data_IF_399193699157
#
_entry.id   IF_399193699157
#
_cell.length_a   1.000
_cell.length_b   1.000
_cell.length_c   1.000
_cell.angle_alpha   90.00
_cell.angle_beta   90.00
_cell.angle_gamma   90.00
#
_symmetry.space_group_name_H-M   'P 1'
#
loop_
_entity.id
_entity.type
_entity.pdbx_description
1 polymer ?
#
# COMPACT_ATOMS: atom_id res chain seq x y z
N UNK A 1 -46.38 26.36 -35.02
CA UNK A 1 -45.27 25.88 -34.68
C UNK A 1 -44.83 26.62 -33.40
N UNK A 2 -44.22 25.43 -32.32
CA UNK A 2 -45.09 25.61 -31.01
C UNK A 2 -43.76 26.12 -29.99
N UNK A 3 -44.00 27.56 -29.53
CA UNK A 3 -42.71 27.76 -28.24
C UNK A 3 -43.00 27.28 -26.88
N UNK A 4 -41.92 25.83 -26.72
CA UNK A 4 -41.94 24.82 -25.88
C UNK A 4 -40.94 24.80 -25.09
N UNK A 5 -40.05 25.66 -25.47
CA UNK A 5 -38.10 25.39 -25.16
C UNK A 5 -37.03 26.33 -24.71
N UNK A 6 -38.10 27.04 -23.64
CA UNK A 6 -37.08 28.34 -23.22
C UNK A 6 -37.39 28.79 -21.93
N UNK A 7 -37.93 27.65 -20.83
CA UNK A 7 -37.83 28.15 -19.46
C UNK A 7 -37.05 26.75 -18.53
N UNK A 8 -36.20 26.53 -18.84
CA UNK A 8 -35.42 25.86 -17.78
C UNK A 8 -33.71 26.33 -18.05
N UNK A 9 -33.70 27.58 -17.71
CA UNK A 9 -32.12 28.46 -17.42
C UNK A 9 -32.06 29.00 -16.59
N UNK A 10 -32.67 29.18 -15.50
CA UNK A 10 -32.84 30.04 -14.33
C UNK A 10 -33.44 29.32 -12.79
N UNK A 11 -32.87 28.92 -11.91
CA UNK A 11 -32.81 28.76 -10.86
C UNK A 11 -31.54 27.47 -9.95
N UNK A 12 -30.40 27.54 -10.01
CA UNK A 12 -29.85 27.54 -8.95
C UNK A 12 -28.22 28.47 -8.59
N UNK A 13 -29.05 29.27 -8.04
CA UNK A 13 -28.04 30.11 -7.56
C UNK A 13 -28.56 30.66 -6.28
N UNK A 14 -28.81 30.42 -5.65
CA UNK A 14 -29.21 30.98 -4.13
C UNK A 14 -29.29 30.00 -2.78
N UNK A 15 -27.91 29.88 -2.67
CA UNK A 15 -27.64 29.40 -1.17
C UNK A 15 -26.62 28.10 -0.72
N UNK A 16 -25.79 28.80 0.68
CA UNK A 16 -24.41 28.51 0.46
C UNK A 16 -23.38 29.18 0.07
N UNK A 17 -22.77 30.12 0.60
CA UNK A 17 -22.58 30.06 2.23
C UNK A 17 -21.79 31.50 3.12
N UNK A 18 -22.67 31.57 4.63
CA UNK A 18 -22.54 32.94 5.50
C UNK A 18 -21.12 31.90 5.77
N UNK A 19 -20.28 32.81 6.33
CA UNK A 19 -19.68 32.71 7.24
C UNK A 19 -17.98 31.71 7.53
N UNK A 20 -17.17 31.90 7.39
CA UNK A 20 -16.30 31.63 8.30
C UNK A 20 -14.89 32.17 7.93
N UNK A 21 -14.57 33.57 8.56
CA UNK A 21 -13.35 34.07 8.09
C UNK A 21 -12.57 33.33 9.11
N UNK A 22 -11.35 32.94 8.22
CA UNK A 22 -9.80 32.23 8.57
C UNK A 22 -8.78 33.41 8.59
N UNK A 23 -8.56 33.03 9.70
CA UNK A 23 -6.98 33.95 9.80
C UNK A 23 -6.45 33.47 8.83
N UNK A 24 -5.50 34.26 8.29
CA UNK A 24 -4.50 33.50 7.29
C UNK A 24 -2.97 34.12 8.03
N UNK A 25 -2.46 33.44 8.44
CA UNK A 25 -1.23 33.04 8.65
C UNK A 25 -0.69 32.98 7.40
N UNK A 26 -0.02 34.02 6.52
CA UNK A 26 0.64 34.07 5.98
C UNK A 26 2.09 33.11 6.29
N UNK A 27 2.10 31.89 6.36
CA UNK A 27 3.80 31.13 6.24
C UNK A 27 4.37 31.46 4.72
N UNK A 28 4.63 32.17 4.94
CA UNK A 28 5.72 32.77 3.43
C UNK A 28 6.94 31.00 3.46
N UNK A 29 6.14 30.20 2.76
CA UNK A 29 6.69 29.35 2.52
C UNK A 29 7.28 29.35 1.12
N UNK A 30 8.70 29.64 0.52
CA UNK A 30 9.39 30.04 -0.44
C UNK A 30 9.24 29.07 -1.22
N UNK A 31 8.25 28.22 -1.87
CA UNK A 31 9.02 27.12 -3.05
C UNK A 31 10.02 27.47 -3.55
N UNK A 32 10.53 26.65 -3.40
CA UNK A 32 11.81 27.20 -4.38
C UNK A 32 11.84 27.29 -6.17
N UNK A 33 11.53 28.09 -6.57
CA UNK A 33 11.90 28.29 -8.02
C UNK A 33 12.62 29.69 -8.20
N UNK A 34 13.43 29.60 -7.54
CA UNK A 34 13.60 31.28 -7.47
C UNK A 34 15.21 30.76 -8.14
N UNK A 35 15.43 30.89 -9.76
CA UNK A 35 15.98 31.30 -10.87
C UNK A 35 17.07 32.01 -10.29
N UNK A 36 18.31 32.00 -10.40
CA UNK A 36 19.68 32.69 -9.77
C UNK A 36 20.04 33.82 -10.59
N UNK A 37 19.03 34.79 -10.61
CA UNK A 37 18.71 35.97 -11.16
C UNK A 37 20.62 36.86 -10.88
N UNK A 38 20.86 37.56 -11.46
CA UNK A 38 21.97 38.90 -10.92
C UNK A 38 21.51 39.51 -10.03
N UNK A 39 20.28 39.66 -9.68
CA UNK A 39 19.90 40.50 -8.93
C UNK A 39 19.71 39.32 -7.68
N UNK A 40 19.57 38.23 -7.53
CA UNK A 40 19.37 37.42 -6.38
C UNK A 40 20.61 37.14 -6.02
N UNK A 41 21.70 36.93 -6.82
CA UNK A 41 23.53 36.75 -6.39
C UNK A 41 23.83 37.99 -5.74
N UNK A 42 23.40 39.30 -6.15
CA UNK A 42 24.03 40.52 -5.54
C UNK A 42 23.18 40.38 -4.09
N UNK A 43 21.74 40.28 -4.13
CA UNK A 43 21.18 40.32 -2.54
C UNK A 43 21.63 39.37 -1.43
N UNK A 44 22.26 38.64 -2.15
CA UNK A 44 22.76 37.19 -1.18
C UNK A 44 24.65 37.64 -1.06
N UNK A 45 25.31 38.71 -1.45
CA UNK A 45 26.40 38.67 -1.15
C UNK A 45 27.14 37.60 -2.31
N UNK A 46 26.98 37.20 -3.17
CA UNK A 46 27.46 35.69 -4.00
C UNK A 46 28.15 36.33 -4.96
N UNK A 47 29.15 35.93 -5.50
CA UNK A 47 30.12 36.09 -6.71
C UNK A 47 28.77 35.58 -7.71
N UNK A 48 29.47 36.39 -9.06
CA UNK A 48 28.60 36.43 -10.59
C UNK A 48 29.09 35.30 -10.75
N UNK A 49 28.11 34.25 -11.59
CA UNK A 49 28.46 32.87 -12.07
C UNK A 49 28.94 33.13 -12.69
N UNK A 50 29.80 34.13 -13.57
CA UNK A 50 30.91 34.43 -14.41
C UNK A 50 32.45 33.86 -13.74
N UNK A 51 32.33 34.16 -12.46
CA UNK A 51 33.37 33.79 -12.07
C UNK A 51 33.96 32.82 -11.91
N UNK A 52 33.22 31.52 -11.60
CA UNK A 52 33.46 30.37 -11.83
C UNK A 52 32.85 29.18 -12.67
N UNK A 53 32.13 30.08 -13.93
CA UNK A 53 31.90 29.26 -15.08
C UNK A 53 32.72 30.00 -16.13
N UNK A 54 34.05 29.32 -16.66
CA UNK A 54 34.58 30.37 -17.79
C UNK A 54 33.69 29.78 -19.10
N UNK A 55 33.52 31.20 -19.70
CA UNK A 55 32.60 31.30 -20.75
C UNK A 55 31.78 29.87 -21.41
N UNK A 56 31.23 29.26 -20.27
CA UNK A 56 30.02 28.48 -20.89
C UNK A 56 28.55 29.13 -19.98
N UNK A 57 27.92 28.87 -21.18
CA UNK A 57 26.71 29.14 -20.81
C UNK A 57 25.94 29.01 -19.28
N UNK A 58 25.78 28.90 -18.51
CA UNK A 58 25.48 27.95 -17.55
C UNK A 58 24.29 27.33 -17.77
N UNK A 59 23.54 25.96 -17.98
CA UNK A 59 22.59 25.44 -18.04
C UNK A 59 21.28 26.14 -16.36
N UNK A 60 20.28 25.39 -16.53
CA UNK A 60 19.56 25.99 -15.38
C UNK A 60 19.66 25.40 -14.38
N UNK A 61 20.21 23.76 -14.67
CA UNK A 61 20.51 22.84 -13.33
C UNK A 61 21.92 23.41 -12.51
N UNK A 62 22.94 23.72 -13.28
CA UNK A 62 24.47 24.11 -12.77
C UNK A 62 24.02 25.17 -12.28
N UNK A 63 23.33 26.45 -12.49
CA UNK A 63 23.03 27.99 -11.62
C UNK A 63 22.46 26.97 -10.34
N UNK A 64 21.18 26.23 -10.43
CA UNK A 64 20.51 25.96 -8.92
C UNK A 64 21.97 25.16 -8.25
N UNK A 65 22.37 24.43 -8.22
CA UNK A 65 23.17 23.49 -7.30
C UNK A 65 24.27 24.47 -6.64
N UNK A 66 24.96 25.68 -7.79
CA UNK A 66 26.16 26.46 -6.89
C UNK A 66 25.35 27.18 -5.99
N UNK A 67 23.90 27.90 -6.07
CA UNK A 67 23.48 28.81 -5.04
C UNK A 67 23.18 28.01 -3.68
N UNK A 68 22.71 26.87 -4.35
CA UNK A 68 22.61 26.34 -2.72
C UNK A 68 23.92 25.58 -2.10
N UNK A 69 24.87 25.33 -3.16
CA UNK A 69 26.01 25.41 -2.11
C UNK A 69 26.40 26.36 -1.95
N UNK A 70 26.58 27.88 -2.36
CA UNK A 70 27.04 28.69 -1.44
C UNK A 70 26.51 28.70 -0.05
N UNK A 71 25.42 29.22 -0.25
CA UNK A 71 24.38 29.15 0.92
C UNK A 71 24.23 28.50 1.97
N UNK A 72 24.79 27.21 1.85
CA UNK A 72 24.89 26.02 2.76
C UNK A 72 26.38 26.37 3.79
N UNK A 73 27.42 27.01 3.01
CA UNK A 73 28.39 26.95 3.08
C UNK A 73 28.42 28.67 4.27
N UNK A 74 27.66 29.60 4.28
CA UNK A 74 27.39 30.87 5.36
C UNK A 74 26.52 30.03 6.44
N UNK A 75 25.86 28.73 6.21
CA UNK A 75 25.75 28.05 7.48
C UNK A 75 26.34 28.22 8.63
N UNK A 76 26.02 28.61 9.76
CA UNK A 76 27.09 28.58 10.81
C UNK A 76 26.63 26.95 10.89
N UNK A 77 28.59 26.79 11.78
CA UNK A 77 28.89 25.12 12.17
C UNK A 77 27.60 24.64 13.00
N UNK A 78 26.93 23.71 12.90
CA UNK A 78 25.79 22.82 13.99
C UNK A 78 26.60 23.04 14.86
N UNK A 79 25.87 23.81 16.04
CA UNK A 79 26.23 24.29 17.53
C UNK A 79 26.83 22.64 17.92
N UNK A 80 27.57 21.98 18.51
CA UNK A 80 27.44 20.95 19.18
C UNK A 80 27.29 21.02 20.64
N UNK A 81 25.85 21.14 20.67
CA UNK A 81 25.47 20.68 22.55
C UNK A 81 25.36 19.57 22.90
N UNK A 82 26.75 19.54 23.57
CA UNK A 82 26.88 18.45 24.25
C UNK A 82 25.92 17.92 25.32
N UNK A 83 25.43 17.05 25.24
CA UNK A 83 24.47 15.77 26.01
C UNK A 83 24.41 16.49 27.32
N UNK A 84 22.75 17.03 27.68
CA UNK A 84 22.93 17.38 29.52
C UNK A 84 23.77 15.94 30.04
N UNK A 85 24.85 16.16 31.06
CA UNK A 85 24.81 15.07 32.04
C UNK A 85 23.65 14.52 32.38
N UNK A 86 22.75 13.59 32.65
CA UNK A 86 21.59 13.64 33.05
C UNK A 86 22.45 12.29 34.20
N UNK A 87 23.04 12.43 35.89
CA UNK A 87 23.24 11.59 36.68
C UNK A 87 21.79 10.82 37.02
N UNK A 88 22.13 9.17 36.66
CA UNK A 88 21.17 8.31 36.82
C UNK A 88 20.35 8.46 38.31
N UNK A 89 19.02 8.33 38.40
CA UNK A 89 18.23 8.44 39.46
C UNK A 89 18.71 7.46 40.08
N UNK A 90 19.00 7.76 41.44
CA UNK A 90 19.50 6.45 42.65
C UNK A 90 17.92 6.08 42.74
N UNK A 91 18.70 5.05 42.78
CA UNK A 91 17.46 3.35 42.87
C UNK A 91 17.54 3.52 44.14
N UNK A 92 16.08 3.82 44.80
CA UNK A 92 15.90 3.58 45.89
C UNK A 92 14.61 2.21 45.40
N UNK A 93 15.60 0.94 46.34
CA UNK A 93 15.11 -0.34 46.20
C UNK A 93 13.48 0.10 47.23
N UNK A 94 12.50 -0.54 46.44
CA UNK A 94 10.81 -0.08 46.67
C UNK A 94 11.09 -1.08 47.84
N UNK A 95 10.41 -1.03 48.86
CA UNK A 95 10.10 -1.75 50.58
C UNK A 95 9.50 -3.15 49.55
N UNK A 96 10.16 -3.79 49.92
CA UNK A 96 9.34 -5.35 49.91
C UNK A 96 8.26 -5.47 51.12
N UNK A 97 6.92 -5.04 50.38
CA UNK A 97 5.79 -5.67 51.01
C UNK A 97 5.60 -6.96 50.45
N UNK A 98 5.66 -7.89 51.67
CA UNK A 98 5.24 -9.31 51.29
C UNK A 98 4.08 -9.05 51.32
N UNK A 99 2.79 -9.15 50.30
CA UNK A 99 1.43 -9.46 50.53
C UNK A 99 0.47 -10.77 51.59
N UNK A 100 -0.47 -9.98 52.13
CA UNK A 100 -0.83 -11.17 52.81
C UNK A 100 -1.25 -12.11 52.34
N UNK A 101 -0.94 -13.11 52.41
CA UNK A 101 -0.92 -14.49 52.37
C UNK A 101 -2.63 -15.01 52.92
N UNK A 102 -3.50 -14.84 52.06
CA UNK A 102 -4.98 -14.48 51.84
C UNK A 102 -5.18 -16.68 51.17
N UNK A 103 -5.54 -17.49 52.26
CA UNK A 103 -6.21 -18.75 51.47
C UNK A 103 -7.06 -18.64 51.47
N UNK A 104 -7.20 -18.74 49.80
CA UNK A 104 -8.93 -18.85 49.21
C UNK A 104 -9.85 -19.80 50.01
N UNK A 105 -10.84 -19.39 50.18
CA UNK A 105 -12.02 -20.82 50.80
C UNK A 105 -11.64 -21.50 49.80
N UNK A 106 -11.95 -23.22 50.26
CA UNK A 106 -11.99 -24.36 49.15
C UNK A 106 -13.55 -24.49 48.94
N UNK A 107 -13.79 -23.84 48.19
CA UNK A 107 -15.16 -23.48 47.75
C UNK A 107 -14.90 -25.17 46.84
N UNK A 108 -16.25 -26.47 47.46
CA UNK A 108 -15.80 -27.39 46.32
C UNK A 108 -17.38 -26.73 45.56
N UNK A 109 -16.71 -27.13 43.97
CA UNK A 109 -17.84 -26.49 42.87
C UNK A 109 -18.78 -28.51 43.19
N UNK A 110 -20.32 -27.57 42.82
CA UNK A 110 -21.51 -29.00 42.90
C UNK A 110 -21.12 -29.64 41.69
N UNK A 111 -21.20 -30.91 42.37
CA UNK A 111 -20.89 -32.18 41.08
C UNK A 111 -21.91 -32.26 39.91
N UNK A 112 -21.45 -31.37 38.57
CA UNK A 112 -22.20 -31.00 37.79
C UNK A 112 -22.70 -32.23 36.87
N UNK A 113 -23.05 -33.35 36.94
CA UNK A 113 -23.50 -34.63 36.36
C UNK A 113 -23.28 -33.90 34.60
N UNK A 114 -22.20 -33.94 33.76
CA UNK A 114 -22.01 -33.31 32.54
C UNK A 114 -23.18 -33.95 31.35
N UNK A 115 -24.47 -33.21 31.03
CA UNK A 115 -25.22 -33.49 29.96
C UNK A 115 -24.61 -33.90 28.61
N UNK A 116 -24.64 -35.01 28.16
CA UNK A 116 -24.13 -35.95 26.92
C UNK A 116 -23.77 -35.15 26.03
N UNK A 117 -22.51 -34.71 25.82
CA UNK A 117 -22.14 -33.76 24.88
C UNK A 117 -22.41 -34.09 23.59
N UNK A 118 -23.64 -33.43 22.79
CA UNK A 118 -24.20 -33.44 21.68
C UNK A 118 -22.99 -33.15 20.62
N UNK A 119 -21.88 -33.73 20.36
CA UNK A 119 -20.79 -33.91 19.28
C UNK A 119 -21.64 -32.62 18.33
N UNK A 120 -21.14 -31.40 17.86
CA UNK A 120 -21.78 -30.26 16.75
C UNK A 120 -21.25 -31.30 15.74
N UNK A 121 -21.99 -31.68 15.04
CA UNK A 121 -21.67 -32.12 13.72
C UNK A 121 -21.01 -30.64 13.03
N UNK A 122 -19.68 -31.19 12.69
CA UNK A 122 -18.92 -29.94 12.31
C UNK A 122 -18.97 -30.15 10.21
N UNK A 123 -20.11 -29.58 10.05
CA UNK A 123 -20.59 -29.31 8.21
C UNK A 123 -19.06 -28.98 8.40
N UNK A 124 -18.25 -29.72 7.22
CA UNK A 124 -16.99 -28.57 7.00
C UNK A 124 -17.87 -28.25 5.95
N UNK A 125 -17.69 -26.96 6.04
CA UNK A 125 -18.32 -26.06 4.65
C UNK A 125 -17.85 -26.54 3.00
N UNK A 126 -18.64 -27.14 2.67
CA UNK A 126 -17.65 -27.43 1.16
C UNK A 126 -17.43 -26.13 0.17
N UNK A 127 -15.50 -26.33 0.01
CA UNK A 127 -15.14 -25.50 -0.67
C UNK A 127 -16.16 -24.93 -1.73
N UNK A 128 -16.69 -23.73 -1.87
CA UNK A 128 -16.48 -23.42 -3.15
C UNK A 128 -15.70 -23.22 -4.10
N UNK A 129 -15.17 -24.13 -4.91
CA UNK A 129 -14.45 -24.27 -6.02
C UNK A 129 -14.44 -23.67 -7.47
N UNK A 130 -15.21 -22.19 -7.35
CA UNK A 130 -15.28 -21.81 -8.52
C UNK A 130 -14.56 -21.35 -9.46
N UNK A 131 -13.14 -21.35 -8.79
CA UNK A 131 -12.02 -20.55 -9.54
C UNK A 131 -11.75 -21.56 -10.54
N UNK A 132 -10.94 -21.19 -11.48
CA UNK A 132 -10.46 -22.05 -12.13
C UNK A 132 -8.99 -22.42 -11.57
N UNK A 133 -8.32 -24.20 -11.81
CA UNK A 133 -7.32 -24.60 -11.03
C UNK A 133 -6.24 -23.75 -11.91
N UNK A 134 -4.86 -23.37 -11.33
CA UNK A 134 -3.72 -23.07 -11.92
C UNK A 134 -2.71 -24.16 -12.31
N UNK A 135 -3.49 -25.18 -12.23
CA UNK A 135 -2.95 -26.82 -12.31
C UNK A 135 -3.15 -27.04 -14.19
N UNK A 136 -3.91 -26.66 -14.65
CA UNK A 136 -3.98 -26.82 -16.22
C UNK A 136 -2.63 -26.46 -16.68
N UNK A 137 -2.04 -27.94 -16.71
CA UNK A 137 -0.87 -28.37 -17.54
C UNK A 137 -1.66 -28.11 -18.97
N UNK A 138 -0.96 -27.79 -19.88
CA UNK A 138 -1.45 -27.24 -21.36
C UNK A 138 -0.98 -28.76 -21.82
N UNK A 139 -2.64 -29.54 -21.75
CA UNK A 139 -2.86 -30.96 -22.80
C UNK A 139 -2.87 -30.52 -23.83
N UNK A 140 -1.26 -30.02 -24.31
CA UNK A 140 -0.90 -29.66 -25.73
C UNK A 140 -1.51 -31.51 -26.70
N UNK A 141 -2.79 -31.90 -26.45
CA UNK A 141 -3.54 -33.24 -27.27
C UNK A 141 -3.60 -32.60 -28.96
N UNK A 142 -2.44 -31.93 -29.62
CA UNK A 142 -2.24 -32.41 -30.46
C UNK A 142 -1.28 -32.15 -31.51
N UNK A 143 -0.50 -33.60 -31.61
CA UNK A 143 0.34 -34.07 -32.51
C UNK A 143 0.95 -35.31 -32.54
N UNK A 144 -0.38 -36.83 -32.81
CA UNK A 144 -0.05 -37.83 -33.32
C UNK A 144 0.68 -37.24 -34.89
N UNK A 145 1.87 -36.90 -35.17
CA UNK A 145 2.52 -36.63 -36.58
C UNK A 145 3.85 -37.85 -36.56
N UNK A 146 3.52 -38.91 -36.79
CA UNK A 146 4.46 -39.69 -37.63
C UNK A 146 5.70 -38.91 -38.56
N UNK A 147 6.81 -38.56 -38.00
CA UNK A 147 7.66 -39.14 -39.34
C UNK A 147 9.06 -38.07 -39.15
N UNK A 148 10.39 -38.54 -38.10
CA UNK A 148 11.58 -38.71 -38.91
C UNK A 148 12.10 -37.00 -39.43
N UNK A 149 12.93 -36.61 -38.65
CA UNK A 149 14.09 -36.01 -39.16
C UNK A 149 15.02 -35.18 -37.76
N UNK A 150 16.38 -35.90 -37.99
CA UNK A 150 17.45 -35.00 -36.86
C UNK A 150 17.42 -33.57 -37.33
N UNK A 151 17.19 -32.85 -37.09
CA UNK A 151 18.05 -31.52 -36.63
C UNK A 151 17.53 -30.67 -35.17
N UNK A 152 18.22 -31.25 -34.45
CA UNK A 152 18.28 -30.02 -32.93
C UNK A 152 18.95 -29.03 -32.74
N UNK A 153 18.46 -27.88 -33.02
CA UNK A 153 18.88 -26.53 -32.66
C UNK A 153 18.30 -25.72 -31.57
N UNK A 154 19.39 -25.70 -30.36
CA UNK A 154 18.05 -24.79 -29.49
C UNK A 154 17.15 -23.66 -29.07
N UNK A 155 16.51 -23.99 -29.67
CA UNK A 155 15.36 -23.18 -29.37
C UNK A 155 14.82 -22.84 -28.47
N UNK A 156 15.52 -21.34 -27.46
CA UNK A 156 15.65 -20.93 -26.52
C UNK A 156 14.05 -20.72 -26.30
N UNK A 157 12.91 -21.17 -25.03
CA UNK A 157 11.86 -21.26 -25.01
C UNK A 157 11.17 -19.93 -24.91
N UNK A 158 11.56 -18.84 -25.70
CA UNK A 158 10.68 -16.91 -25.31
C UNK A 158 9.15 -17.31 -25.24
N UNK A 159 8.96 -17.38 -23.96
CA UNK A 159 7.33 -17.26 -23.35
C UNK A 159 6.87 -16.67 -24.79
N UNK A 160 6.10 -16.85 -25.95
CA UNK A 160 5.06 -15.77 -26.55
C UNK A 160 4.31 -15.53 -26.11
N UNK A 161 4.41 -14.14 -25.62
CA UNK A 161 3.54 -13.60 -24.95
C UNK A 161 2.18 -13.25 -25.87
N UNK A 162 1.10 -13.99 -25.24
CA UNK A 162 0.12 -13.94 -26.05
C UNK A 162 -0.52 -12.44 -26.21
N UNK A 163 -0.56 -12.15 -27.31
CA UNK A 163 -1.19 -9.86 -27.09
C UNK A 163 -2.81 -10.28 -26.08
N UNK A 164 -2.60 -9.12 -25.88
CA UNK A 164 -4.47 -9.43 -25.04
C UNK A 164 -4.42 -9.01 -24.08
N UNK A 165 -3.70 -10.38 -23.74
CA UNK A 165 -4.26 -10.59 -21.94
C UNK A 165 -3.11 -10.48 -21.07
N UNK A 166 -3.25 -9.42 -19.78
CA UNK A 166 -2.47 -8.83 -19.20
C UNK A 166 -2.45 -9.35 -17.86
N UNK A 167 -1.58 -9.89 -16.53
CA UNK A 167 -1.74 -9.87 -15.06
C UNK A 167 -0.90 -9.28 -14.67
N UNK A 168 -1.46 -8.68 -13.59
CA UNK A 168 -0.22 -7.72 -12.63
C UNK A 168 -0.97 -8.52 -11.20
N UNK A 169 0.81 -8.88 -10.55
CA UNK A 169 0.28 -9.64 -9.08
C UNK A 169 1.70 -8.95 -8.62
N UNK A 170 1.95 -8.63 -6.88
CA UNK A 170 3.29 -8.31 -6.79
C UNK A 170 3.85 -9.51 -6.25
N UNK A 171 5.48 -9.07 -6.85
CA UNK A 171 6.08 -10.34 -6.76
C UNK A 171 6.92 -10.76 -5.48
N UNK A 172 7.44 -10.06 -4.33
CA UNK A 172 8.11 -10.18 -3.50
C UNK A 172 6.95 -9.93 -2.24
N UNK A 173 6.39 -10.51 -1.09
CA UNK A 173 6.12 -9.98 0.12
C UNK A 173 6.71 -10.86 1.42
N UNK A 174 7.13 -10.06 2.64
CA UNK A 174 7.13 -10.52 3.99
C UNK A 174 6.32 -10.66 5.08
N UNK A 175 6.12 -11.24 5.24
CA UNK A 175 4.80 -11.34 6.37
C UNK A 175 5.08 -12.30 7.97
N UNK A 176 4.89 -11.67 9.34
CA UNK A 176 5.34 -12.70 10.21
C UNK A 176 4.00 -13.41 10.35
N UNK A 177 4.63 -14.78 11.28
CA UNK A 177 3.46 -15.71 11.85
C UNK A 177 2.21 -14.90 12.33
N UNK A 178 1.40 -15.55 12.09
CA UNK A 178 -0.04 -14.76 13.03
C UNK A 178 -0.64 -13.57 12.30
N UNK A 179 -0.25 -12.87 11.44
CA UNK A 179 -0.43 -11.28 10.70
C UNK A 179 -1.62 -12.28 9.22
N UNK A 180 -2.29 -11.24 8.95
CA UNK A 180 -3.38 -11.53 7.75
C UNK A 180 -2.59 -11.02 6.31
N UNK A 181 -1.93 -12.24 5.48
CA UNK A 181 -1.61 -11.32 4.50
C UNK A 181 -2.67 -11.09 3.23
N UNK A 182 -3.04 -10.34 2.64
CA UNK A 182 -3.76 -9.15 1.70
C UNK A 182 -3.10 -8.86 0.81
N UNK A 183 -3.46 -9.40 -0.50
CA UNK A 183 -2.57 -9.36 -2.08
C UNK A 183 -3.50 -8.86 -3.41
N UNK A 184 -3.65 -8.05 -3.60
CA UNK A 184 -4.94 -7.91 -4.68
C UNK A 184 -3.77 -8.44 -6.09
N UNK A 185 -4.30 -8.71 -6.82
CA UNK A 185 -4.08 -9.07 -8.49
C UNK A 185 -4.91 -8.51 -9.34
N UNK A 186 -4.67 -8.27 -10.78
CA UNK A 186 -5.68 -7.63 -11.70
C UNK A 186 -5.07 -8.61 -12.58
N UNK A 187 -6.22 -8.73 -13.96
CA UNK A 187 -6.08 -9.11 -14.95
C UNK A 187 -6.81 -8.20 -16.32
N UNK A 188 -6.09 -7.81 -17.49
CA UNK A 188 -7.30 -7.25 -18.24
C UNK A 188 -6.99 -8.02 -19.58
N UNK A 189 -7.63 -7.94 -20.48
CA UNK A 189 -7.97 -8.40 -22.01
C UNK A 189 -8.77 -7.47 -23.09
N UNK A 190 -8.79 -7.07 -24.11
CA UNK A 190 -9.15 -6.83 -25.29
C UNK A 190 -10.64 -6.77 -24.94
N UNK A 191 -11.42 -7.37 -24.45
CA UNK A 191 -12.76 -6.87 -24.40
C UNK A 191 -13.29 -8.92 -24.79
N UNK A 192 -12.31 -9.95 -24.15
CA UNK A 192 -13.13 -11.36 -23.48
C UNK A 192 -13.58 -11.16 -22.12
N UNK A 193 -14.27 -12.53 -21.26
CA UNK A 193 -14.58 -12.31 -20.02
C UNK A 193 -12.95 -13.13 -19.81
N UNK A 194 -12.89 -12.66 -18.51
CA UNK A 194 -11.63 -13.23 -17.76
C UNK A 194 -12.05 -13.79 -16.84
N UNK A 195 -11.71 -14.92 -16.19
CA UNK A 195 -11.75 -15.64 -15.55
C UNK A 195 -10.50 -16.19 -14.37
N UNK A 196 -10.38 -15.67 -13.10
CA UNK A 196 -9.07 -15.76 -12.24
C UNK A 196 -9.28 -17.07 -11.49
N UNK A 197 -7.49 -17.30 -11.27
CA UNK A 197 -7.75 -18.78 -10.29
C UNK A 197 -6.25 -18.21 -9.48
N UNK A 198 -6.27 -19.11 -8.21
CA UNK A 198 -5.30 -19.48 -7.46
C UNK A 198 -4.98 -20.56 -7.03
N UNK A 199 -3.63 -21.12 -6.95
CA UNK A 199 -3.04 -21.88 -5.98
C UNK A 199 -2.69 -21.32 -4.60
N UNK A 200 -3.54 -22.04 -3.71
CA UNK A 200 -3.59 -21.49 -2.49
C UNK A 200 -2.57 -22.51 -1.34
N UNK A 201 -2.13 -21.68 -0.41
CA UNK A 201 -1.86 -22.36 0.75
C UNK A 201 -3.04 -22.36 1.49
N UNK A 202 -2.67 -23.75 2.61
CA UNK A 202 -3.82 -24.29 3.81
C UNK A 202 -4.41 -23.27 4.38
N UNK A 203 -5.72 -22.55 3.96
CA UNK A 203 -6.26 -21.55 5.25
C UNK A 203 -6.22 -20.40 4.32
N UNK A 204 -5.52 -20.48 3.55
CA UNK A 204 -5.77 -19.09 2.69
C UNK A 204 -7.46 -19.35 1.62
N UNK A 205 -7.65 -18.04 1.44
CA UNK A 205 -9.15 -18.02 0.58
C UNK A 205 -8.08 -16.35 -0.60
N UNK A 206 -8.81 -16.78 -1.62
CA UNK A 206 -9.23 -16.13 -3.32
C UNK A 206 -10.87 -15.68 -3.14
N UNK A 207 -10.77 -14.96 -3.16
CA UNK A 207 -12.13 -13.73 -3.96
C UNK A 207 -11.64 -12.78 -5.34
N UNK A 208 -13.03 -13.12 -6.69
CA UNK A 208 -12.34 -12.33 -7.10
C UNK A 208 -13.84 -11.25 -7.83
N UNK A 209 -13.34 -10.44 -8.40
CA UNK A 209 -14.66 -9.36 -8.77
C UNK A 209 -14.16 -8.55 -9.86
N UNK A 210 -15.29 -8.33 -10.93
CA UNK A 210 -15.11 -7.15 -11.43
C UNK A 210 -14.94 -6.09 -11.46
N UNK A 211 -13.96 -5.07 -11.68
CA UNK A 211 -13.77 -4.00 -11.86
C UNK A 211 -14.39 -2.98 -12.76
N UNK A 212 -15.54 -2.25 -12.61
CA UNK A 212 -16.09 -1.76 -13.94
C UNK A 212 -15.17 -0.38 -14.45
N UNK A 213 -14.63 -0.28 -13.72
CA UNK A 213 -13.73 1.43 -13.60
C UNK A 213 -12.92 0.94 -14.87
N UNK A 214 -11.99 0.00 -14.34
CA UNK A 214 -10.92 -0.67 -14.81
C UNK A 214 -10.65 -1.46 -15.66
N UNK A 215 -12.37 -1.66 -16.31
CA UNK A 215 -12.37 -3.11 -17.11
C UNK A 215 -11.53 -4.10 -16.83
N UNK A 216 -11.51 -4.58 -15.69
CA UNK A 216 -10.27 -5.67 -15.31
C UNK A 216 -11.26 -6.37 -14.15
N UNK A 217 -10.57 -7.47 -14.23
CA UNK A 217 -11.03 -8.48 -13.48
C UNK A 217 -9.76 -8.46 -12.73
N UNK A 218 -10.68 -8.43 -11.03
CA UNK A 218 -9.64 -8.26 -9.74
C UNK A 218 -9.86 -9.91 -8.63
N UNK A 219 -8.96 -9.84 -8.20
CA UNK A 219 -8.46 -11.35 -7.29
C UNK A 219 -7.75 -10.71 -6.22
N UNK A 220 -8.29 -11.13 -5.18
CA UNK A 220 -7.87 -11.17 -3.55
C UNK A 220 -7.66 -11.71 -2.88
N UNK A 221 -6.42 -12.17 -2.60
CA UNK A 221 -6.18 -13.53 -1.66
C UNK A 221 -5.53 -13.12 -0.21
N UNK A 222 -6.05 -13.77 0.32
CA UNK A 222 -6.51 -13.30 1.88
C UNK A 222 -5.93 -14.87 2.59
N UNK A 223 -4.74 -14.40 3.25
CA UNK A 223 -4.15 -15.68 4.59
C UNK A 223 -3.97 -15.11 5.82
N UNK A 224 -4.27 -15.92 6.38
CA UNK A 224 -4.18 -15.71 8.22
C UNK A 224 -2.72 -16.60 8.38
N UNK A 225 -1.77 -16.18 8.52
CA UNK A 225 -0.04 -17.43 8.28
C UNK A 225 -0.17 -17.83 9.24
N UNK A 226 -0.32 -19.68 9.26
CA UNK A 226 0.00 -20.19 10.33
C UNK A 226 1.04 -20.58 11.30
N UNK A 227 1.46 -20.36 12.00
CA UNK A 227 2.84 -21.32 12.27
C UNK A 227 3.99 -22.31 11.58
N UNK A 228 2.81 -23.32 11.71
CA UNK A 228 3.63 -24.22 10.70
C UNK A 228 4.16 -23.81 9.40
N UNK A 229 3.91 -22.59 8.76
CA UNK A 229 4.83 -22.11 7.46
C UNK A 229 5.78 -21.21 8.20
N UNK A 230 6.31 -20.84 9.82
CA UNK A 230 7.44 -20.17 10.03
C UNK A 230 8.92 -20.31 9.56
N UNK A 231 9.32 -19.15 8.66
CA UNK A 231 10.88 -19.28 8.38
C UNK A 231 10.52 -19.75 7.07
N UNK A 232 9.36 -20.21 6.00
CA UNK A 232 9.64 -21.28 4.95
C UNK A 232 9.43 -19.84 3.71
N UNK A 233 9.56 -19.72 3.21
CA UNK A 233 9.58 -19.22 1.20
C UNK A 233 8.32 -20.09 0.94
N UNK A 234 6.80 -19.45 0.73
CA UNK A 234 5.66 -20.03 0.01
C UNK A 234 5.34 -19.06 -1.05
N UNK A 235 4.85 -20.30 -2.09
CA UNK A 235 5.10 -19.92 -3.43
C UNK A 235 3.37 -19.92 -3.59
N UNK A 236 2.62 -18.85 -4.25
CA UNK A 236 1.57 -18.34 -4.46
C UNK A 236 1.20 -18.68 -5.95
N UNK A 237 0.60 -19.32 -6.31
CA UNK A 237 0.58 -18.70 -8.10
C UNK A 237 -0.59 -18.90 -7.76
N UNK A 238 -0.56 -17.31 -9.01
CA UNK A 238 -2.49 -16.84 -9.49
C UNK A 238 -2.30 -17.13 -10.90
N UNK A 239 -3.70 -17.38 -11.59
CA UNK A 239 -3.41 -17.07 -12.74
C UNK A 239 -4.92 -16.34 -13.86
N UNK A 240 -4.79 -16.05 -15.02
CA UNK A 240 -6.14 -15.43 -15.02
C UNK A 240 -6.11 -16.43 -16.88
N UNK A 241 -7.16 -16.43 -17.25
CA UNK A 241 -7.82 -17.20 -18.77
C UNK A 241 -8.84 -16.39 -18.95
N UNK A 242 -8.70 -16.13 -20.21
CA UNK A 242 -9.56 -15.49 -21.01
C UNK A 242 -10.21 -16.04 -21.79
N UNK A 243 -11.86 -16.01 -22.13
CA UNK A 243 -12.85 -17.08 -22.90
C UNK A 243 -13.16 -15.95 -24.00
N UNK A 244 -12.79 -15.85 -25.01
CA UNK A 244 -13.27 -15.38 -26.44
C UNK A 244 -14.39 -15.98 -26.70
N UNK A 245 -15.69 -15.28 -26.76
CA UNK A 245 -16.90 -15.95 -27.38
C UNK A 245 -17.14 -16.22 -28.96
N UNK A 246 -16.53 -16.17 -29.79
CA UNK A 246 -16.11 -16.48 -31.33
C UNK A 246 -16.19 -17.65 -31.63
N UNK A 247 -17.54 -17.88 -32.55
CA UNK A 247 -17.87 -19.13 -32.35
C UNK A 247 -16.94 -20.24 -32.78
N UNK A 248 -16.92 -21.50 -32.33
CA UNK A 248 -17.06 -23.26 -32.90
C UNK A 248 -15.59 -23.46 -32.51
N UNK A 249 -14.66 -22.67 -32.18
CA UNK A 249 -13.12 -22.93 -30.90
C UNK A 249 -12.79 -22.22 -30.48
N UNK A 250 -13.18 -22.48 -28.61
CA UNK A 250 -12.47 -21.71 -27.30
C UNK A 250 -11.05 -21.54 -27.80
N UNK A 251 -10.95 -20.43 -28.14
CA UNK A 251 -9.18 -19.83 -27.83
C UNK A 251 -9.16 -19.54 -26.27
N UNK A 252 -8.74 -20.46 -25.58
CA UNK A 252 -8.33 -20.07 -24.22
C UNK A 252 -6.62 -19.87 -24.35
N UNK A 253 -6.68 -18.35 -23.94
CA UNK A 253 -5.55 -18.00 -23.50
C UNK A 253 -5.47 -17.60 -21.94
N UNK A 254 -4.20 -18.35 -21.28
CA UNK A 254 -3.86 -18.01 -20.09
C UNK A 254 -2.83 -17.86 -19.54
N UNK A 255 -2.24 -16.81 -18.88
CA UNK A 255 -1.64 -16.48 -17.59
C UNK A 255 -1.36 -17.00 -16.56
N UNK A 256 0.04 -16.56 -15.78
CA UNK A 256 -0.11 -17.51 -14.76
C UNK A 256 1.65 -16.35 -14.02
N UNK A 257 0.91 -16.07 -12.23
CA UNK A 257 1.98 -15.54 -11.97
C UNK A 257 2.34 -16.07 -10.75
N UNK A 258 3.80 -15.78 -9.87
CA UNK A 258 4.09 -16.18 -8.53
C UNK A 258 4.01 -15.27 -8.01
N UNK A 259 3.37 -15.08 -6.63
CA UNK A 259 3.67 -13.76 -5.63
C UNK A 259 4.65 -15.33 -4.69
N UNK A 260 5.37 -14.58 -3.72
CA UNK A 260 6.19 -15.61 -2.66
C UNK A 260 6.38 -14.46 -1.89
N UNK A 261 6.00 -15.64 -1.28
CA UNK A 261 5.50 -14.58 0.44
C UNK A 261 6.91 -15.19 1.56
N UNK A 262 7.72 -14.46 1.77
CA UNK A 262 8.85 -14.65 3.01
C UNK A 262 8.31 -14.58 4.35
N UNK A 263 7.63 -16.00 4.83
CA UNK A 263 7.10 -15.57 6.18
C UNK A 263 7.76 -15.65 7.52
N UNK A 264 8.12 -14.84 8.08
CA UNK A 264 8.88 -14.37 9.34
C UNK A 264 8.53 -14.88 10.42
N UNK A 265 9.55 -15.11 11.75
CA UNK A 265 9.09 -15.84 12.97
C UNK A 265 7.83 -15.37 13.45
N UNK A 266 7.11 -15.75 14.44
CA UNK A 266 6.31 -14.85 15.18
C UNK A 266 7.08 -13.83 15.79
N UNK A 267 6.61 -12.74 15.70
CA UNK A 267 7.48 -11.64 16.83
C UNK A 267 6.84 -12.27 18.04
N UNK A 268 7.93 -11.96 18.61
CA UNK A 268 8.11 -12.88 20.66
C UNK A 268 7.01 -11.50 20.87
N UNK A 269 6.00 -11.53 21.20
CA UNK A 269 4.96 -10.25 22.08
C UNK A 269 5.66 -9.77 22.71
N UNK A 270 6.78 -9.28 22.75
CA UNK A 270 7.09 -7.64 23.47
C UNK A 270 5.05 -7.27 24.07
N UNK A 271 4.82 -7.79 25.22
CA UNK A 271 3.51 -7.02 25.37
C UNK A 271 3.62 -5.46 25.22
N UNK A 272 3.72 -5.03 24.10
CA UNK A 272 3.78 -3.30 24.24
C UNK A 272 1.89 -3.62 24.28
N UNK A 273 1.12 -2.68 25.29
CA UNK A 273 -0.02 -3.20 25.32
C UNK A 273 -0.53 -2.57 23.37
N UNK A 274 -1.36 -3.07 22.68
CA UNK A 274 -1.50 -2.69 21.33
C UNK A 274 -2.37 -2.05 21.56
N UNK A 275 -2.25 -0.74 21.65
CA UNK A 275 -2.92 0.60 21.35
C UNK A 275 -2.17 0.77 19.76
N UNK A 276 -2.57 -0.07 18.83
CA UNK A 276 -2.43 -0.06 17.71
C UNK A 276 -3.46 0.64 16.86
N UNK A 277 -3.40 1.54 16.67
CA UNK A 277 -3.49 2.87 15.64
C UNK A 277 -3.66 2.50 14.37
N UNK A 278 -4.84 1.97 13.47
CA UNK A 278 -4.99 1.80 12.38
C UNK A 278 -5.29 2.88 11.52
N UNK A 279 -4.06 2.98 10.56
CA UNK A 279 -4.31 3.80 9.34
C UNK A 279 -6.07 3.40 8.08
N UNK A 280 -6.35 4.33 7.62
CA UNK A 280 -7.56 4.28 6.60
C UNK A 280 -7.33 5.21 5.98
N UNK A 281 -7.12 4.77 4.77
CA UNK A 281 -7.63 5.61 2.89
C UNK A 281 -8.63 5.96 2.87
N UNK A 282 -9.09 7.41 2.76
CA UNK A 282 -10.27 7.88 2.16
C UNK A 282 -10.77 8.34 1.30
N UNK A 283 -8.98 8.71 1.06
CA UNK A 283 -9.48 8.79 -0.74
C UNK A 283 -8.22 8.97 -1.33
N UNK A 284 -7.71 8.17 -2.39
CA UNK A 284 -6.58 8.34 -3.29
C UNK A 284 -6.79 8.38 -4.73
N UNK A 285 -6.29 9.38 -5.27
CA UNK A 285 -6.55 10.06 -6.38
C UNK A 285 -5.13 10.69 -7.33
N UNK A 286 -5.12 10.16 -8.27
CA UNK A 286 -4.36 10.73 -9.45
C UNK A 286 -4.59 11.42 -10.46
N UNK A 287 -3.78 13.28 -10.61
CA UNK A 287 -4.01 13.74 -11.30
C UNK A 287 -3.24 13.69 -12.63
N UNK A 288 -3.40 13.27 -13.53
CA UNK A 288 -3.10 12.99 -14.90
C UNK A 288 -2.13 14.48 -15.30
N UNK A 289 -3.04 15.81 -15.63
CA UNK A 289 -2.25 16.74 -16.15
C UNK A 289 -1.73 17.44 -15.34
N UNK A 290 -1.32 17.17 -13.10
CA UNK A 290 0.06 17.66 -12.83
C UNK A 290 0.96 16.52 -12.32
N UNK A 291 0.55 14.90 -13.00
CA UNK A 291 1.39 14.27 -12.52
C UNK A 291 1.42 14.11 -10.94
N UNK A 292 0.24 14.48 -10.27
CA UNK A 292 -0.08 14.19 -8.88
C UNK A 292 -0.43 13.10 -8.21
N UNK A 293 -0.21 12.42 -7.25
CA UNK A 293 -1.11 11.29 -6.53
C UNK A 293 -1.44 11.69 -5.15
N UNK A 294 -2.56 12.57 -4.71
CA UNK A 294 -3.04 12.61 -3.85
C UNK A 294 -4.53 11.84 -3.05
N UNK A 295 -3.50 11.83 -1.92
CA UNK A 295 -4.04 10.61 -0.52
C UNK A 295 -4.46 11.61 0.13
N UNK A 296 -5.78 10.60 0.94
CA UNK A 296 -5.96 11.81 2.69
C UNK A 296 -6.64 10.00 3.47
N UNK A 297 -6.66 10.31 4.82
CA UNK A 297 -7.41 9.25 4.98
C UNK A 297 -7.56 9.96 6.77
N UNK A 298 -7.62 8.74 7.42
CA UNK A 298 -7.74 9.07 9.39
C UNK A 298 -6.88 8.22 10.09
N UNK A 299 -6.68 8.08 10.83
CA UNK A 299 -6.04 7.20 11.76
C UNK A 299 -7.45 7.12 12.71
N UNK A 300 -7.79 5.56 12.73
CA UNK A 300 -8.74 5.21 13.61
C UNK A 300 -7.73 4.57 15.00
N UNK A 301 -7.64 5.15 16.77
CA UNK A 301 -7.96 5.17 17.53
C UNK A 301 -8.61 4.05 17.89
N UNK A 302 -7.28 3.69 19.13
CA UNK A 302 -8.22 2.44 19.86
C UNK A 302 -9.13 3.13 21.06
N UNK A 303 -9.96 2.32 21.08
CA UNK A 303 -11.21 3.06 22.72
C UNK A 303 -10.81 3.07 23.80
N UNK A 304 -9.80 2.51 24.11
CA UNK A 304 -8.79 2.34 25.21
C UNK A 304 -7.73 3.82 24.97
N UNK A 305 -7.45 4.54 24.03
CA UNK A 305 -6.16 4.99 23.61
C UNK A 305 -6.03 6.34 24.77
N UNK A 306 -5.06 6.55 25.37
CA UNK A 306 -5.00 7.37 26.22
C UNK A 306 -4.67 9.27 25.36
N UNK A 307 -4.64 10.40 25.59
CA UNK A 307 -4.15 11.19 24.97
C UNK A 307 -2.33 11.45 24.94
N UNK A 308 -2.19 10.99 25.54
CA UNK A 308 -0.65 10.85 25.70
C UNK A 308 0.00 9.87 24.83
N UNK A 309 -0.74 8.74 24.51
CA UNK A 309 -0.12 7.42 23.82
C UNK A 309 -0.72 8.29 22.47
N UNK A 310 -1.72 8.83 22.08
CA UNK A 310 -2.18 9.57 20.72
C UNK A 310 -1.14 10.41 20.34
N UNK A 311 -0.44 11.34 21.26
CA UNK A 311 0.30 12.68 21.29
C UNK A 311 2.16 12.21 20.59
N UNK A 312 1.94 10.73 21.50
CA UNK A 312 3.22 9.89 21.26
C UNK A 312 3.27 9.54 19.71
N UNK A 313 2.15 9.10 19.50
CA UNK A 313 1.89 8.02 17.98
C UNK A 313 1.98 9.11 16.89
N UNK A 314 1.48 10.21 16.87
CA UNK A 314 1.29 11.35 16.00
C UNK A 314 3.04 12.17 15.55
N UNK A 315 4.18 11.95 15.84
CA UNK A 315 5.20 11.96 16.27
C UNK A 315 5.93 11.18 14.70
N UNK A 316 4.87 10.07 14.49
CA UNK A 316 5.32 9.33 13.16
C UNK A 316 4.64 9.89 12.20
N UNK A 317 5.14 9.71 11.34
CA UNK A 317 4.08 9.92 10.02
C UNK A 317 3.59 8.93 9.17
N UNK A 318 2.66 8.59 8.49
CA UNK A 318 1.76 7.94 7.45
C UNK A 318 2.72 7.39 6.46
N UNK A 319 3.29 6.54 6.21
CA UNK A 319 4.30 6.15 5.11
C UNK A 319 3.38 5.73 4.00
N UNK A 320 3.71 5.73 2.86
CA UNK A 320 2.63 5.93 1.55
C UNK A 320 3.83 5.31 0.51
N UNK A 321 3.09 4.47 0.32
CA UNK A 321 3.78 2.95 -0.80
C UNK A 321 3.16 2.66 -1.98
N UNK A 322 3.86 2.09 -2.84
CA UNK A 322 3.18 1.49 -3.74
C UNK A 322 2.80 0.13 -3.55
N UNK A 323 1.70 -0.45 -3.43
CA UNK A 323 1.20 -2.23 -2.85
C UNK A 323 1.61 -2.44 -3.78
N UNK A 324 2.03 -2.10 -5.38
CA UNK A 324 2.51 -3.56 -6.24
C UNK A 324 3.91 -3.88 -5.90
N UNK A 325 4.36 -3.02 -5.74
CA UNK A 325 6.00 -3.50 -5.88
C UNK A 325 6.89 -3.02 -4.16
N UNK A 326 5.70 -2.77 -3.06
CA UNK A 326 6.34 -1.96 -2.03
C UNK A 326 7.42 -0.79 -2.12
N UNK A 327 7.65 -0.29 -3.28
CA UNK A 327 8.24 1.47 -3.44
C UNK A 327 7.91 2.00 -2.47
N UNK A 328 8.71 3.05 -1.75
CA UNK A 328 7.97 4.07 -0.67
C UNK A 328 8.20 5.39 -1.72
N UNK A 329 6.81 5.70 -2.13
CA UNK A 329 6.61 6.82 -2.19
C UNK A 329 6.27 8.50 -1.90
N UNK A 330 5.73 8.15 -0.61
CA UNK A 330 6.11 9.37 0.33
C UNK A 330 5.32 9.48 1.50
N UNK A 331 5.33 10.18 2.52
CA UNK A 331 4.52 10.77 3.62
C UNK A 331 4.18 11.78 4.28
N UNK A 332 2.90 11.32 4.91
CA UNK A 332 2.08 12.71 5.62
C UNK A 332 1.97 12.38 6.94
N UNK A 333 2.07 13.91 7.78
CA UNK A 333 2.42 14.02 8.96
C UNK A 333 0.16 13.89 9.31
N UNK A 334 0.24 13.32 10.39
CA UNK A 334 -0.69 13.04 11.43
C UNK A 334 -1.17 14.07 11.94
N UNK A 335 -2.33 15.02 12.00
CA UNK A 335 -2.78 15.89 12.45
C UNK A 335 -3.22 15.55 14.03
N UNK A 336 -3.68 16.54 15.00
CA UNK A 336 -4.27 15.90 16.31
C UNK A 336 -5.24 15.11 16.27
N UNK A 337 -6.06 15.25 15.14
CA UNK A 337 -7.68 14.42 15.19
C UNK A 337 -7.47 13.37 14.60
N UNK A 338 -6.03 12.91 14.23
CA UNK A 338 -5.66 11.39 13.43
C UNK A 338 -5.98 12.00 12.08
N UNK A 339 -6.39 13.12 11.42
CA UNK A 339 -6.57 13.21 9.93
C UNK A 339 -4.96 13.17 9.36
N UNK A 340 -4.84 12.81 7.98
CA UNK A 340 -3.76 12.91 7.82
C UNK A 340 -3.66 13.61 5.78
N UNK A 341 -3.04 13.98 5.31
CA UNK A 341 -2.95 13.97 3.64
C UNK A 341 -1.58 14.00 3.02
N UNK A 342 -1.25 13.81 1.92
CA UNK A 342 -0.06 13.81 1.37
C UNK A 342 -0.52 14.11 -0.38
N UNK A 343 0.52 14.92 -1.15
CA UNK A 343 0.59 15.19 -2.07
C UNK A 343 1.48 14.79 -3.15
N UNK A 344 1.95 13.62 -3.97
CA UNK A 344 2.67 12.95 -4.14
C UNK A 344 3.42 13.16 -5.30
N UNK A 345 4.32 13.91 -5.81
CA UNK A 345 4.41 14.21 -7.45
C UNK A 345 4.99 12.50 -7.80
N UNK A 346 3.89 12.01 -8.40
CA UNK A 346 4.26 10.51 -9.51
C UNK A 346 4.44 10.69 -10.67
N UNK A 347 5.51 10.01 -11.71
CA UNK A 347 5.28 9.89 -13.22
C UNK A 347 3.97 8.85 -13.73
N UNK A 348 3.36 9.58 -14.41
CA UNK A 348 2.47 8.68 -15.17
C UNK A 348 2.30 7.25 -15.32
N UNK A 349 4.03 6.94 -16.05
CA UNK A 349 4.63 5.77 -16.09
C UNK A 349 4.71 4.59 -14.85
N UNK A 350 4.72 5.51 -13.37
CA UNK A 350 5.14 4.72 -12.21
C UNK A 350 3.96 5.02 -11.03
N UNK A 351 2.92 5.36 -11.96
CA UNK A 351 1.05 5.32 -11.34
C UNK A 351 1.04 4.25 -10.39
N UNK A 352 1.08 3.99 -8.81
CA UNK A 352 0.33 2.99 -8.03
C UNK A 352 -1.10 2.86 -8.96
N UNK A 353 -1.13 1.53 -9.15
CA UNK A 353 -3.42 0.90 -9.33
C UNK A 353 -3.42 1.16 -8.01
N UNK A 354 -2.36 0.62 -6.86
CA UNK A 354 -3.13 0.38 -5.24
C UNK A 354 -2.03 1.33 -4.49
N UNK A 355 -2.30 1.95 -3.22
CA UNK A 355 -1.34 2.71 -2.73
C UNK A 355 -1.81 1.75 -1.14
N UNK A 356 -0.33 1.79 -0.39
CA UNK A 356 -0.53 1.23 0.76
C UNK A 356 0.13 2.24 1.78
N UNK A 357 -0.76 2.56 3.24
CA UNK A 357 -0.87 3.35 3.96
C UNK A 357 -0.01 2.68 4.73
N UNK A 358 0.93 2.76 5.33
CA UNK A 358 1.51 2.20 6.89
C UNK A 358 1.64 3.54 8.11
N UNK A 359 0.97 3.00 9.63
CA UNK A 359 0.97 3.48 10.35
C UNK A 359 1.40 2.79 11.82
N UNK A 360 2.10 2.84 12.54
CA UNK A 360 2.35 2.22 13.82
C UNK A 360 2.64 0.73 13.72
N UNK A 361 2.74 0.24 12.39
CA UNK A 361 2.85 -1.29 12.02
C UNK A 361 1.88 -1.81 11.47
N UNK A 362 0.97 -1.18 11.83
CA UNK A 362 -0.61 -1.66 10.80
C UNK A 362 -0.72 -0.77 9.43
N UNK A 363 -0.95 -1.81 8.13
CA UNK A 363 -1.31 -1.06 7.01
C UNK A 363 -2.65 -1.12 6.58
N UNK A 364 -3.40 -0.22 5.49
CA UNK A 364 -4.22 -0.51 4.71
C UNK A 364 -3.89 0.44 3.33
N UNK A 365 -4.97 -0.64 2.58
CA UNK A 365 -4.76 0.03 1.10
C UNK A 365 -5.93 0.27 0.06
N UNK A 366 -5.88 1.12 -0.75
CA UNK A 366 -6.79 1.49 -1.21
C UNK A 366 -6.67 1.45 -3.00
N UNK A 367 -7.46 1.20 -3.87
CA UNK A 367 -7.33 1.43 -5.37
C UNK A 367 -7.49 3.02 -5.45
N UNK A 368 -6.24 3.39 -6.70
CA UNK A 368 -5.82 4.98 -7.10
C UNK A 368 -6.78 5.26 -8.02
N UNK A 369 -7.69 6.10 -7.84
CA UNK A 369 -8.83 6.18 -9.14
C UNK A 369 -7.74 8.05 -9.88
N UNK A 370 -7.94 7.37 -10.96
CA UNK A 370 -7.25 8.16 -11.90
C UNK A 370 -8.41 9.45 -12.59
N UNK A 371 -8.15 10.66 -12.25
CA UNK A 371 -8.68 11.90 -12.73
C UNK A 371 -8.34 12.32 -14.32
N UNK A 372 -8.72 12.51 -15.20
CA UNK A 372 -8.33 12.72 -16.67
C UNK A 372 -7.73 13.85 -16.64
#
# INVERSE_FOLDING_TARGET
>A
MNKKNALKAKMIKANQFKSLAFLTVTSLVISANVLATPSIMAQNNAPACSSCHGNSTPDKASGKAGLAAFLASKAPPPVVVKPPVVNPPVVVKPPVVNPPVVNPPVVNPPVVNPKPVVKPVVVKPKPITTGISCNSKGENDNEKGENDNEQRENHKEKSKQVAGLVMSAPGVKTIHVGQVLRVGVTASDDGSKISMGANLPAGAKFTESYNTTLQAEQGVVTWKVPKSVSGKTIKIKVCAQSHSNSGKKQDKRSISSDIIVKVLPQLKSVVIAQSTAEPVIASAVYNTAVQQLAVSGQITWATKSTQAERNAALANPVQLSNANNAAVLGSANVSANGSWSASIPVASNAMPSVIDAAFEGAVASKLVKRLP
#
